data_IF_168180273225
#
_entry.id   IF_168180273225
#
_cell.length_a   1.000
_cell.length_b   1.000
_cell.length_c   1.000
_cell.angle_alpha   90.00
_cell.angle_beta   90.00
_cell.angle_gamma   90.00
#
_symmetry.space_group_name_H-M   'P 1'
#
loop_
_entity.id
_entity.type
_entity.pdbx_description
1 polymer ?
#
# COMPACT_ATOMS: atom_id res chain seq x y z
N UNK A 1 11.23 -3.98 -23.83
CA UNK A 1 10.74 -5.00 -22.51
C UNK A 1 9.96 -4.85 -21.57
N UNK A 2 9.07 -5.11 -21.19
CA UNK A 2 7.85 -5.03 -19.87
C UNK A 2 8.75 -6.06 -19.62
N UNK A 3 9.57 -5.56 -18.31
CA UNK A 3 10.15 -6.17 -17.11
C UNK A 3 8.68 -6.84 -16.12
N UNK A 4 9.44 -8.07 -15.19
CA UNK A 4 8.68 -9.16 -14.96
C UNK A 4 7.91 -8.38 -13.82
N UNK A 5 9.18 -7.54 -13.19
CA UNK A 5 9.51 -6.66 -11.87
C UNK A 5 9.04 -5.66 -11.82
N UNK A 6 7.62 -4.94 -10.85
CA UNK A 6 6.69 -3.68 -10.55
C UNK A 6 8.14 -2.94 -9.51
N UNK A 7 8.50 -3.71 -8.34
CA UNK A 7 9.32 -3.04 -7.87
C UNK A 7 11.01 -3.36 -7.43
N UNK A 8 12.03 -3.07 -7.75
CA UNK A 8 13.21 -3.50 -7.14
C UNK A 8 13.93 -2.39 -6.44
N UNK A 9 14.31 -3.06 -5.11
CA UNK A 9 14.68 -2.59 -3.96
C UNK A 9 16.60 -3.13 -3.93
N UNK A 10 17.57 -1.82 -3.99
CA UNK A 10 18.73 -2.79 -3.92
C UNK A 10 19.83 -2.18 -3.07
N UNK A 11 20.00 -2.83 -1.61
CA UNK A 11 20.94 -2.18 -0.34
C UNK A 11 20.42 -1.09 -0.32
N UNK A 12 19.18 -1.00 -0.26
CA UNK A 12 18.51 0.79 0.54
C UNK A 12 18.98 0.40 1.94
N UNK A 13 19.35 1.74 2.01
CA UNK A 13 19.57 2.67 3.52
C UNK A 13 19.10 3.62 3.71
N UNK A 14 18.55 4.13 4.77
CA UNK A 14 18.00 5.24 5.38
C UNK A 14 18.74 5.78 6.41
N UNK A 15 19.01 6.68 6.57
CA UNK A 15 19.41 7.52 8.27
C UNK A 15 18.54 8.52 7.87
N UNK A 16 17.54 9.03 9.42
CA UNK A 16 17.18 9.72 9.30
C UNK A 16 18.16 10.65 10.85
N UNK A 17 17.83 11.89 11.30
CA UNK A 17 18.27 12.52 12.24
C UNK A 17 17.24 13.04 13.59
N UNK A 18 17.61 12.50 14.35
CA UNK A 18 16.36 12.31 15.51
C UNK A 18 16.85 13.42 16.64
N UNK A 19 15.39 14.05 17.58
CA UNK A 19 15.39 14.96 18.41
C UNK A 19 16.25 16.07 17.98
N UNK A 20 16.84 16.71 19.17
CA UNK A 20 17.22 18.22 19.62
C UNK A 20 18.54 18.05 19.13
N UNK A 21 19.14 17.02 19.23
CA UNK A 21 20.47 16.89 18.58
C UNK A 21 21.04 16.32 17.48
N UNK A 22 20.06 16.04 16.85
CA UNK A 22 20.13 15.57 16.06
C UNK A 22 20.97 14.46 15.46
N UNK A 23 20.30 13.50 16.21
CA UNK A 23 21.11 11.76 16.30
C UNK A 23 20.89 11.26 14.90
N UNK A 24 21.95 10.56 14.41
CA UNK A 24 21.36 9.51 13.66
C UNK A 24 21.05 8.05 13.59
N UNK A 25 19.84 7.82 13.63
CA UNK A 25 19.22 6.48 13.67
C UNK A 25 19.23 5.95 12.31
N UNK A 26 19.71 5.15 11.89
CA UNK A 26 19.80 3.90 10.51
C UNK A 26 18.15 3.48 10.97
N UNK A 27 17.20 3.90 10.05
CA UNK A 27 16.22 3.14 9.68
C UNK A 27 15.85 1.99 8.91
N UNK A 28 16.61 2.39 7.42
CA UNK A 28 16.89 1.22 6.66
C UNK A 28 18.43 0.10 6.48
N UNK A 29 18.68 -0.44 6.66
CA UNK A 29 20.37 -1.49 6.99
C UNK A 29 20.41 -1.92 5.84
N UNK A 30 20.26 -1.73 4.46
CA UNK A 30 20.48 -2.80 3.30
C UNK A 30 19.36 -3.32 3.06
N UNK A 31 18.42 -2.82 2.57
CA UNK A 31 17.06 -3.78 2.01
C UNK A 31 16.83 -3.75 0.68
N UNK A 32 16.90 -5.20 0.58
CA UNK A 32 17.02 -5.87 -1.33
C UNK A 32 15.03 -6.76 -0.82
N UNK A 33 14.44 -6.00 -1.96
CA UNK A 33 12.99 -6.60 -2.04
C UNK A 33 12.41 -6.12 -3.54
N UNK A 34 12.29 -7.36 -3.90
CA UNK A 34 11.39 -7.58 -5.06
C UNK A 34 9.86 -7.52 -5.27
N UNK A 35 9.61 -7.02 -5.76
CA UNK A 35 7.86 -7.22 -6.08
C UNK A 35 7.64 -7.98 -7.50
N UNK A 36 6.95 -8.68 -7.95
CA UNK A 36 6.47 -9.07 -9.15
C UNK A 36 5.05 -8.51 -9.82
N UNK A 37 5.37 -8.20 -10.78
CA UNK A 37 4.05 -7.87 -11.67
C UNK A 37 2.73 -8.60 -11.59
N UNK A 38 1.65 -7.99 -11.25
CA UNK A 38 0.42 -9.33 -10.62
C UNK A 38 0.30 -9.81 -9.43
N UNK A 39 1.50 -9.69 -8.85
CA UNK A 39 1.54 -9.92 -7.48
C UNK A 39 0.46 -9.00 -6.49
N UNK A 40 0.11 -9.68 -5.03
CA UNK A 40 -0.53 -9.18 -4.17
C UNK A 40 0.98 -9.46 -2.98
N UNK A 41 1.37 -8.69 -2.67
CA UNK A 41 2.32 -8.32 -2.15
C UNK A 41 2.45 -7.66 -0.63
N UNK A 42 2.47 -8.53 0.45
CA UNK A 42 2.53 -8.31 1.88
C UNK A 42 3.72 -8.09 2.39
N UNK A 43 4.51 -6.50 2.87
CA UNK A 43 5.15 -6.24 3.48
C UNK A 43 4.83 -6.26 4.60
N UNK A 44 5.96 -7.26 5.79
CA UNK A 44 5.21 -7.42 7.12
C UNK A 44 6.51 -7.32 7.93
N UNK A 45 5.73 -6.92 8.93
CA UNK A 45 6.94 -6.64 10.52
C UNK A 45 6.35 -5.79 11.10
N UNK A 46 7.00 -5.97 12.50
CA UNK A 46 6.36 -5.29 13.73
C UNK A 46 6.52 -3.52 13.54
N UNK A 47 6.00 -2.40 14.41
CA UNK A 47 5.92 -1.07 14.37
C UNK A 47 7.63 -1.06 14.26
N UNK A 48 8.07 -0.08 13.73
CA UNK A 48 9.21 0.59 13.22
C UNK A 48 10.24 -0.57 12.60
N UNK A 49 9.83 -1.16 11.72
CA UNK A 49 10.72 -2.26 11.38
C UNK A 49 11.02 -1.71 9.90
N UNK A 50 10.72 -0.64 9.47
CA UNK A 50 11.02 0.56 8.08
C UNK A 50 10.34 -0.06 6.82
N UNK A 51 8.96 -0.53 7.35
CA UNK A 51 7.93 -0.68 5.84
C UNK A 51 7.41 0.74 5.81
N UNK A 52 6.56 1.66 6.43
CA UNK A 52 6.52 2.68 5.43
C UNK A 52 7.43 3.79 5.05
N UNK A 53 8.47 3.44 5.43
CA UNK A 53 9.50 4.24 4.90
C UNK A 53 10.63 3.37 4.07
N UNK A 54 10.46 2.41 3.47
CA UNK A 54 10.79 1.62 2.36
C UNK A 54 9.60 2.25 1.01
N UNK A 55 8.30 1.90 1.24
CA UNK A 55 7.25 2.70 0.95
C UNK A 55 7.60 3.91 0.04
N UNK A 56 7.68 4.79 1.37
CA UNK A 56 7.69 6.48 1.21
C UNK A 56 9.32 6.98 0.12
N UNK A 57 10.55 6.25 0.36
CA UNK A 57 11.29 5.85 -0.49
C UNK A 57 11.08 5.43 -1.87
N UNK A 58 10.93 4.65 -2.18
CA UNK A 58 9.81 3.87 -3.35
C UNK A 58 9.25 4.91 -4.74
N UNK A 59 8.33 5.30 -3.27
CA UNK A 59 7.46 6.61 -4.36
C UNK A 59 8.61 8.03 -4.22
N UNK A 60 9.89 8.28 -3.85
CA UNK A 60 10.26 9.35 -4.15
C UNK A 60 9.93 10.34 -2.66
N UNK A 61 9.14 9.89 -2.02
CA UNK A 61 8.71 10.99 -0.52
C UNK A 61 10.01 11.18 0.12
N UNK A 62 10.75 10.35 0.21
CA UNK A 62 11.71 10.54 1.12
C UNK A 62 13.26 9.83 -0.27
N UNK A 63 14.36 10.70 0.17
CA UNK A 63 15.76 10.66 -0.42
C UNK A 63 16.08 9.15 0.39
N UNK A 64 16.63 8.27 -0.27
CA UNK A 64 17.53 7.27 0.09
C UNK A 64 18.75 8.05 0.45
N UNK A 65 19.70 6.95 1.75
CA UNK A 65 20.95 7.44 1.94
C UNK A 65 22.08 6.53 1.68
N UNK A 66 21.58 5.75 0.91
CA UNK A 66 22.70 4.67 -0.51
C UNK A 66 21.51 3.87 -0.82
N UNK A 67 22.21 2.99 -2.12
CA UNK A 67 21.20 2.39 -2.84
C UNK A 67 20.29 2.58 -3.56
N UNK A 68 19.34 2.11 -4.45
CA UNK A 68 18.45 1.96 -5.51
C UNK A 68 16.67 1.98 -4.81
N UNK A 69 15.89 2.53 -5.50
CA UNK A 69 14.62 1.94 -6.18
C UNK A 69 14.19 2.03 -7.82
N UNK A 70 14.10 0.74 -8.02
CA UNK A 70 13.60 0.86 -9.88
C UNK A 70 12.14 0.79 -9.50
N UNK A 71 11.40 1.44 -10.13
CA UNK A 71 9.68 0.62 -10.40
C UNK A 71 9.19 0.81 -11.75
N UNK A 72 9.04 -0.46 -11.77
CA UNK A 72 8.75 -1.27 -13.60
C UNK A 72 7.45 -0.47 -13.93
N UNK A 73 7.23 0.63 -13.87
CA UNK A 73 5.93 1.57 -14.16
C UNK A 73 6.74 2.89 -15.35
N UNK A 74 6.19 3.22 -15.86
CA UNK A 74 6.32 4.16 -16.94
C UNK A 74 6.85 5.76 -15.82
N UNK A 75 6.51 5.77 -14.53
CA UNK A 75 6.35 7.23 -13.65
C UNK A 75 5.29 6.97 -12.98
N UNK A 76 5.08 7.91 -12.08
CA UNK A 76 4.79 7.77 -10.58
C UNK A 76 2.95 8.22 -11.09
N UNK A 77 2.89 8.83 -11.80
CA UNK A 77 1.55 8.71 -12.64
C UNK A 77 1.00 7.76 -12.63
N UNK A 78 1.39 6.39 -13.04
CA UNK A 78 0.90 4.89 -13.05
C UNK A 78 1.07 3.73 -11.46
N UNK A 79 1.63 4.82 -10.34
CA UNK A 79 1.35 4.64 -9.52
C UNK A 79 0.29 5.03 -8.62
N UNK A 80 -0.65 4.26 -7.42
CA UNK A 80 -1.31 4.69 -6.45
C UNK A 80 -1.16 4.88 -5.14
N UNK A 81 -1.32 5.74 -4.39
CA UNK A 81 -0.83 5.53 -2.92
C UNK A 81 -1.63 6.03 -2.03
N UNK A 82 -1.96 4.87 -0.87
CA UNK A 82 -3.11 5.59 0.38
C UNK A 82 -1.55 5.19 0.84
N UNK A 83 -1.90 6.49 1.87
CA UNK A 83 -0.95 6.48 3.08
C UNK A 83 -1.48 6.08 4.46
N UNK A 84 -1.21 5.59 5.44
CA UNK A 84 -1.34 4.96 6.62
C UNK A 84 -2.12 5.73 7.49
N UNK A 85 -2.38 7.10 7.28
CA UNK A 85 -2.99 8.45 7.65
C UNK A 85 -3.14 9.18 6.60
N UNK A 86 -4.24 9.08 5.71
CA UNK A 86 -4.68 9.98 5.13
C UNK A 86 -5.30 11.70 5.44
N UNK A 87 -5.08 12.21 4.76
CA UNK A 87 -5.87 13.75 5.03
C UNK A 87 -6.97 13.76 4.22
N UNK A 88 -7.98 14.12 4.24
CA UNK A 88 -8.99 14.45 3.66
C UNK A 88 -9.55 15.91 3.82
N UNK A 89 -10.23 16.54 2.36
CA UNK A 89 -10.96 17.58 2.73
C UNK A 89 -12.18 17.60 2.99
N UNK A 90 -12.32 17.55 4.62
CA UNK A 90 -13.74 16.99 5.09
C UNK A 90 -15.22 17.72 5.12
N UNK A 91 -14.84 18.43 4.66
CA UNK A 91 -16.06 19.33 4.15
C UNK A 91 -16.54 19.17 2.91
N UNK A 92 -16.01 18.50 2.29
CA UNK A 92 -16.49 17.74 0.58
C UNK A 92 -16.93 16.79 0.39
N UNK A 93 -17.91 15.93 -0.10
CA UNK A 93 -18.29 15.11 -0.44
C UNK A 93 -17.35 14.04 -0.66
N UNK A 94 -17.57 12.42 -1.29
CA UNK A 94 -17.26 11.65 -1.67
C UNK A 94 -17.15 11.88 -3.23
N UNK A 95 -18.51 12.10 -3.65
CA UNK A 95 -18.16 12.68 -5.46
C UNK A 95 -17.32 14.09 -5.81
N UNK A 96 -16.84 15.02 -4.99
CA UNK A 96 -16.67 16.24 -4.92
C UNK A 96 -15.24 15.77 -4.94
N UNK A 97 -14.62 15.42 -3.74
CA UNK A 97 -13.45 14.87 -3.29
C UNK A 97 -12.64 14.16 -4.41
N UNK A 98 -13.37 13.04 -5.38
CA UNK A 98 -12.85 12.30 -6.14
C UNK A 98 -12.68 13.17 -7.11
N UNK A 99 -13.78 14.06 -7.75
CA UNK A 99 -14.01 15.23 -8.75
C UNK A 99 -13.10 15.68 -8.39
N UNK A 100 -12.73 16.21 -7.33
CA UNK A 100 -11.35 17.04 -7.17
C UNK A 100 -9.55 16.30 -7.50
N UNK A 101 -9.79 15.18 -7.14
CA UNK A 101 -8.55 14.47 -7.54
C UNK A 101 -8.44 13.69 -9.25
N UNK A 102 -9.62 13.62 -9.33
CA UNK A 102 -9.35 13.20 -11.20
C UNK A 102 -9.17 14.45 -11.95
N UNK A 103 -8.83 15.64 -11.22
CA UNK A 103 -8.93 17.36 -12.08
C UNK A 103 -7.41 17.27 -11.95
N UNK A 104 -7.15 16.66 -10.83
CA UNK A 104 -5.85 17.23 -10.70
C UNK A 104 -4.45 16.04 -11.86
N UNK A 105 -5.19 14.31 -12.27
CA UNK A 105 -4.70 14.11 -13.13
C UNK A 105 -5.23 14.49 -14.59
N UNK A 106 -5.85 15.46 -14.80
CA UNK A 106 -6.09 15.94 -16.02
C UNK A 106 -7.61 15.41 -16.89
N UNK A 107 -8.47 14.77 -15.91
CA UNK A 107 -9.50 14.23 -16.43
C UNK A 107 -10.90 15.43 -16.15
N UNK A 108 -11.52 15.59 -17.03
CA UNK A 108 -12.33 16.63 -17.58
C UNK A 108 -13.82 16.16 -17.95
N UNK A 109 -14.68 16.98 -17.61
CA UNK A 109 -16.43 16.47 -18.31
C UNK A 109 -16.80 15.25 -18.46
N UNK A 110 -17.57 14.87 -19.04
CA UNK A 110 -17.92 13.16 -19.03
C UNK A 110 -16.77 12.26 -18.60
N UNK A 111 -15.53 12.26 -18.95
CA UNK A 111 -14.73 11.24 -18.57
C UNK A 111 -14.24 11.33 -17.03
N UNK A 112 -14.46 12.46 -16.88
CA UNK A 112 -14.50 12.79 -15.15
C UNK A 112 -15.27 12.09 -14.42
N UNK A 113 -16.57 12.37 -14.77
CA UNK A 113 -17.64 12.17 -14.31
C UNK A 113 -18.06 10.53 -14.27
N UNK A 114 -17.63 10.17 -15.53
CA UNK A 114 -17.71 8.43 -15.44
C UNK A 114 -16.50 7.55 -14.43
N UNK A 115 -15.57 8.45 -14.87
CA UNK A 115 -14.27 7.51 -13.55
C UNK A 115 -14.90 8.02 -12.10
N UNK A 116 -15.45 8.89 -11.67
CA UNK A 116 -15.92 9.47 -10.45
C UNK A 116 -16.86 7.87 -10.22
N UNK A 117 -18.05 8.07 -11.04
CA UNK A 117 -19.06 7.32 -10.62
C UNK A 117 -18.22 5.56 -10.45
N UNK A 118 -17.79 5.41 -11.37
CA UNK A 118 -16.98 3.81 -11.42
C UNK A 118 -16.44 3.65 -10.39
N UNK A 119 -15.46 4.55 -9.91
CA UNK A 119 -14.53 4.51 -8.56
C UNK A 119 -15.32 4.56 -7.44
N UNK A 120 -16.67 5.08 -7.35
CA UNK A 120 -17.59 5.34 -6.12
C UNK A 120 -18.00 3.47 -5.92
N UNK A 121 -18.46 3.16 -7.30
CA UNK A 121 -18.80 1.76 -7.28
C UNK A 121 -17.91 0.57 -7.01
N UNK A 122 -16.57 0.83 -7.57
CA UNK A 122 -15.41 0.00 -7.50
C UNK A 122 -15.18 0.16 -5.26
N UNK A 123 -15.83 1.18 -5.09
CA UNK A 123 -15.21 0.96 -3.49
C UNK A 123 -16.62 0.81 -2.41
N UNK A 124 -17.61 0.54 -3.06
CA UNK A 124 -18.59 0.49 -2.60
C UNK A 124 -19.54 1.61 -1.69
N UNK A 125 -19.18 2.98 -2.20
CA UNK A 125 -19.67 4.14 -1.83
C UNK A 125 -20.50 5.22 -2.38
N UNK A 126 -21.49 4.07 -3.76
CA UNK A 126 -22.43 4.83 -4.29
C UNK A 126 -23.61 5.90 -3.67
N UNK A 127 -24.44 4.88 -2.52
CA UNK A 127 -25.18 5.80 -1.74
C UNK A 127 -24.67 6.69 -0.73
N UNK A 128 -23.42 7.02 -0.45
CA UNK A 128 -22.77 7.46 0.68
C UNK A 128 -22.21 8.84 -0.86
N UNK A 129 -22.44 8.62 -2.00
CA UNK A 129 -21.49 9.54 -2.40
C UNK A 129 -21.70 11.28 -2.30
N UNK A 130 -22.78 11.77 -1.79
CA UNK A 130 -23.02 12.78 -1.82
C UNK A 130 -23.25 13.24 -0.25
N UNK A 131 -22.62 12.48 0.79
CA UNK A 131 -22.48 12.87 1.73
C UNK A 131 -20.81 13.43 2.27
N UNK A 132 -20.88 15.06 3.26
CA UNK A 132 -19.55 15.27 3.40
C UNK A 132 -18.68 14.10 4.19
N UNK A 133 -17.21 14.23 3.81
CA UNK A 133 -16.27 13.17 4.38
C UNK A 133 -15.98 13.23 5.63
N UNK A 134 -16.71 14.21 6.50
CA UNK A 134 -16.76 14.41 7.93
C UNK A 134 -17.48 13.77 8.72
N UNK A 135 -18.57 13.07 7.91
CA UNK A 135 -19.48 12.65 8.52
C UNK A 135 -19.35 10.65 8.20
N UNK A 136 -18.25 10.41 7.76
CA UNK A 136 -17.87 8.84 6.85
C UNK A 136 -17.50 8.23 8.31
N UNK A 137 -18.01 6.74 8.03
CA UNK A 137 -17.28 6.17 9.44
C UNK A 137 -15.34 6.29 9.03
N UNK A 138 -14.82 5.24 10.21
CA UNK A 138 -13.57 5.00 9.64
C UNK A 138 -13.29 4.39 8.20
N UNK A 139 -13.96 3.18 7.72
CA UNK A 139 -13.90 2.13 7.13
C UNK A 139 -14.36 2.79 5.41
N UNK A 140 -15.41 3.93 5.75
CA UNK A 140 -15.87 4.47 4.39
C UNK A 140 -14.54 5.46 3.83
N UNK A 141 -14.08 6.13 5.11
CA UNK A 141 -12.58 6.86 4.94
C UNK A 141 -11.60 6.22 4.55
N UNK A 142 -11.27 5.35 4.53
CA UNK A 142 -10.18 4.21 4.28
C UNK A 142 -11.02 3.85 2.95
N UNK A 143 -11.59 3.00 2.34
CA UNK A 143 -12.54 2.98 0.93
C UNK A 143 -12.16 4.04 0.26
N UNK A 144 -12.92 5.68 0.61
CA UNK A 144 -12.45 6.36 -0.36
C UNK A 144 -11.20 6.80 -0.38
N UNK A 145 -10.44 6.65 0.28
CA UNK A 145 -8.61 6.94 0.44
C UNK A 145 -8.44 6.07 -0.74
N UNK A 146 -8.44 4.49 -0.91
CA UNK A 146 -8.15 3.23 -1.60
C UNK A 146 -9.04 4.60 -3.13
N UNK A 147 -9.90 4.63 -3.07
CA UNK A 147 -10.51 4.99 -4.35
C UNK A 147 -10.04 6.18 -5.29
N UNK A 148 -9.33 7.40 -4.34
CA UNK A 148 -8.38 8.45 -4.52
C UNK A 148 -7.21 7.71 -5.30
N UNK A 149 -6.76 6.27 -4.35
CA UNK A 149 -5.46 5.88 -5.04
C UNK A 149 -5.17 5.62 -6.17
N UNK A 150 -6.70 5.24 -6.81
CA UNK A 150 -7.09 4.58 -8.02
C UNK A 150 -7.41 5.50 -9.06
N UNK A 151 -7.64 7.01 -8.60
CA UNK A 151 -7.75 7.78 -10.05
C UNK A 151 -7.50 7.84 -11.38
N UNK A 152 -5.95 7.52 -11.34
CA UNK A 152 -5.45 7.71 -12.22
C UNK A 152 -5.33 6.55 -13.25
N UNK A 153 -6.12 5.27 -12.90
CA UNK A 153 -5.85 3.67 -13.34
C UNK A 153 -4.60 3.05 -13.13
N UNK A 154 -3.93 3.35 -12.14
CA UNK A 154 -2.11 2.92 -12.06
C UNK A 154 -2.10 1.65 -11.75
N UNK A 155 -1.30 1.01 -12.59
CA UNK A 155 -0.90 -0.37 -12.51
C UNK A 155 -0.33 -0.79 -11.35
N UNK A 156 0.48 -0.25 -10.24
CA UNK A 156 1.11 -0.22 -9.33
C UNK A 156 0.31 0.43 -8.18
N UNK A 157 -0.39 -0.35 -7.50
CA UNK A 157 -1.30 0.28 -5.87
C UNK A 157 -0.21 -0.11 -4.70
N UNK A 158 0.02 0.81 -3.84
CA UNK A 158 1.11 0.94 -2.44
C UNK A 158 -0.05 1.30 -1.74
N UNK A 159 -0.57 0.65 -0.41
CA UNK A 159 -1.43 0.61 0.66
C UNK A 159 -0.52 0.16 2.00
N UNK A 160 -0.86 1.71 3.08
CA UNK A 160 0.30 1.46 4.06
C UNK A 160 -0.79 1.26 5.01
N UNK A 161 -1.06 0.11 5.81
CA UNK A 161 -1.82 -0.70 6.65
C UNK A 161 -3.12 0.07 6.24
N UNK A 162 -3.86 -0.55 5.38
CA UNK A 162 -5.18 -0.24 4.43
C UNK A 162 -6.21 -1.18 5.53
N UNK A 163 -5.83 -2.05 6.40
CA UNK A 163 -6.93 -2.34 7.13
C UNK A 163 -7.28 -2.02 8.92
N UNK A 164 -5.78 -1.47 9.21
CA UNK A 164 -5.61 -0.87 10.30
C UNK A 164 -6.89 -0.53 11.40
N UNK A 165 -7.39 -0.78 12.10
CA UNK A 165 -8.33 -0.21 13.05
C UNK A 165 -9.91 -0.03 12.18
N UNK A 166 -9.84 -1.11 11.27
CA UNK A 166 -11.46 -1.60 10.89
C UNK A 166 -11.84 -2.38 11.64
N UNK A 167 -13.35 -2.25 11.97
CA UNK A 167 -14.28 -3.26 12.06
C UNK A 167 -13.96 -4.56 11.36
N UNK A 168 -14.54 -5.64 11.51
CA UNK A 168 -14.65 -7.17 10.54
C UNK A 168 -15.20 -6.83 9.41
N UNK A 169 -16.30 -5.78 9.24
CA UNK A 169 -17.28 -5.59 8.31
C UNK A 169 -16.23 -4.74 7.07
N UNK A 170 -15.43 -3.57 7.89
CA UNK A 170 -14.72 -2.89 6.67
C UNK A 170 -13.51 -3.52 6.38
N UNK A 171 -12.88 -4.41 7.37
CA UNK A 171 -12.27 -5.18 6.61
C UNK A 171 -12.21 -6.15 5.23
N UNK A 172 -13.66 -6.54 5.71
CA UNK A 172 -13.57 -7.68 4.45
C UNK A 172 -14.05 -6.85 3.26
N UNK A 173 -14.53 -5.33 3.46
CA UNK A 173 -14.60 -4.54 2.40
C UNK A 173 -13.66 -4.07 1.55
N UNK A 174 -12.93 -3.87 2.32
CA UNK A 174 -11.14 -3.64 1.37
C UNK A 174 -10.66 -4.70 1.38
N UNK A 175 -10.36 -6.22 1.92
CA UNK A 175 -10.01 -7.36 1.14
C UNK A 175 -10.54 -7.50 -0.09
N UNK A 176 -11.82 -7.18 -0.64
CA UNK A 176 -12.63 -7.45 -1.90
C UNK A 176 -12.45 -6.40 -2.89
N UNK A 177 -11.75 -5.03 -2.23
CA UNK A 177 -11.33 -4.25 -3.09
C UNK A 177 -9.99 -4.59 -3.53
N UNK A 178 -8.85 -5.18 -2.70
CA UNK A 178 -7.60 -5.93 -3.24
C UNK A 178 -7.95 -7.14 -4.43
N UNK A 179 -8.31 -7.69 -3.85
CA UNK A 179 -8.90 -8.74 -4.68
C UNK A 179 -8.97 -8.33 -6.10
N UNK A 180 -10.37 -7.43 -6.20
CA UNK A 180 -10.54 -7.17 -7.14
C UNK A 180 -9.76 -6.53 -8.23
N UNK A 181 -8.45 -5.72 -7.26
CA UNK A 181 -7.60 -5.18 -8.13
C UNK A 181 -6.97 -6.29 -8.40
N UNK A 182 -6.27 -6.87 -8.12
CA UNK A 182 -5.74 -8.10 -8.77
C UNK A 182 -6.00 -9.06 -9.41
N UNK A 183 -7.34 -9.60 -9.61
CA UNK A 183 -8.33 -9.99 -10.91
C UNK A 183 -7.75 -9.25 -11.78
N UNK A 184 -7.61 -7.94 -12.07
CA UNK A 184 -7.67 -6.74 -13.40
C UNK A 184 -6.31 -6.72 -13.67
N UNK A 185 -5.30 -7.45 -12.67
CA UNK A 185 -3.98 -7.27 -13.38
C UNK A 185 -3.13 -6.55 -13.04
N UNK A 186 -3.71 -5.76 -11.73
CA UNK A 186 -2.62 -4.48 -10.73
C UNK A 186 -1.92 -5.14 -10.06
N UNK A 187 -0.70 -4.69 -9.77
CA UNK A 187 -0.09 -4.94 -8.92
C UNK A 187 -0.60 -4.25 -7.14
N UNK A 188 -0.59 -5.10 -6.67
CA UNK A 188 -1.26 -4.59 -5.65
C UNK A 188 0.31 -4.78 -4.43
N UNK A 189 0.66 -3.55 -3.88
CA UNK A 189 1.86 -4.07 -2.17
C UNK A 189 1.03 -3.26 -0.87
N UNK A 190 1.12 -3.96 -0.17
CA UNK A 190 0.12 -3.75 1.23
C UNK A 190 1.56 -3.78 2.30
N UNK A 191 1.53 -2.96 3.46
CA UNK A 191 1.91 -3.10 4.39
C UNK A 191 0.83 -3.98 6.13
N UNK A 192 1.18 -4.51 6.41
CA UNK A 192 0.67 -5.01 7.48
C UNK A 192 1.27 -5.78 8.49
N UNK A 193 0.77 -5.50 10.17
CA UNK A 193 0.82 -6.69 10.76
C UNK A 193 -0.10 -7.58 11.17
N UNK A 194 -1.10 -7.76 10.49
CA UNK A 194 -2.00 -8.53 10.80
C UNK A 194 -2.00 -10.05 9.85
N UNK A 195 -1.23 -10.89 10.50
CA UNK A 195 -0.66 -12.42 9.41
C UNK A 195 -2.22 -12.79 8.94
N UNK A 196 -3.56 -12.86 9.83
CA UNK A 196 -4.60 -13.30 9.07
C UNK A 196 -4.58 -12.96 7.92
N UNK A 197 -5.11 -11.24 7.19
CA UNK A 197 -5.32 -10.49 6.32
C UNK A 197 -4.41 -10.92 5.23
N UNK A 198 -2.86 -11.22 5.10
CA UNK A 198 -1.77 -11.55 4.60
C UNK A 198 -1.98 -12.86 3.97
N UNK A 199 -2.28 -13.66 4.97
CA UNK A 199 -2.18 -15.15 4.26
C UNK A 199 -3.63 -15.38 3.91
N UNK A 200 -4.60 -14.34 3.89
CA UNK A 200 -5.79 -14.65 2.66
C UNK A 200 -5.50 -14.43 1.57
N UNK A 201 -4.83 -12.92 1.58
CA UNK A 201 -4.62 -11.76 -0.15
C UNK A 201 -3.40 -12.13 -0.91
N UNK A 202 -2.49 -12.40 0.01
CA UNK A 202 -1.26 -12.14 -0.91
C UNK A 202 -0.62 -13.02 -1.25
N UNK A 203 -0.13 -13.03 -2.69
CA UNK A 203 0.64 -14.68 -3.39
C UNK A 203 2.08 -14.71 -3.01
N UNK A 204 2.76 -13.49 -2.46
CA UNK A 204 4.25 -13.28 -2.05
C UNK A 204 3.99 -12.08 -0.56
N UNK A 205 5.15 -12.27 0.18
CA UNK A 205 5.44 -11.74 1.35
C UNK A 205 6.90 -11.14 1.20
N UNK A 206 7.00 -10.56 2.21
CA UNK A 206 8.50 -9.83 2.92
C UNK A 206 8.64 -9.33 4.19
N UNK A 207 8.83 -9.93 4.99
CA UNK A 207 9.36 -10.37 6.82
C UNK A 207 10.58 -8.90 7.07
N UNK A 208 9.83 -7.79 7.36
CA UNK A 208 10.94 -6.98 7.92
C UNK A 208 11.39 -6.85 9.51
N UNK A 209 12.91 -6.49 10.18
CA UNK A 209 12.61 -6.49 11.54
C UNK A 209 13.91 -5.43 11.25
N UNK A 210 13.91 -4.31 12.28
CA UNK A 210 15.08 -3.51 12.62
C UNK A 210 15.56 -2.87 11.38
N UNK A 211 14.97 -2.91 9.64
CA UNK A 211 15.26 -2.32 8.52
C UNK A 211 16.19 -2.98 7.60
N UNK A 212 15.77 -4.47 8.03
CA UNK A 212 16.24 -5.49 7.26
C UNK A 212 15.20 -6.09 6.49
N UNK A 213 15.20 -6.94 5.38
CA UNK A 213 14.42 -8.45 5.38
C UNK A 213 15.21 -8.91 5.20
N UNK A 214 14.14 -10.37 6.44
CA UNK A 214 14.67 -11.15 6.84
C UNK A 214 13.91 -12.63 5.73
N UNK A 215 13.73 -12.08 5.27
CA UNK A 215 12.88 -13.45 4.48
C UNK A 215 11.75 -12.52 3.65
N UNK A 216 12.27 -13.17 2.08
CA UNK A 216 10.74 -12.55 1.26
C UNK A 216 10.65 -13.70 -0.01
N UNK A 217 9.23 -14.43 0.10
CA UNK A 217 9.16 -15.67 -0.51
C UNK A 217 7.64 -15.63 -1.08
N UNK A 218 7.39 -16.87 -1.49
CA UNK A 218 5.45 -16.98 -1.80
C UNK A 218 5.13 -17.57 -0.03
N UNK A 219 3.57 -17.20 0.14
CA UNK A 219 3.30 -17.21 1.24
C UNK A 219 2.95 -19.10 1.26
N UNK A 220 2.85 -19.70 -0.09
CA UNK A 220 2.81 -21.38 0.11
C UNK A 220 4.36 -21.70 0.49
N UNK A 221 5.61 -21.16 0.18
CA UNK A 221 6.55 -21.72 0.72
C UNK A 221 6.92 -21.45 2.12
N UNK A 222 6.41 -20.24 2.81
CA UNK A 222 6.51 -19.98 4.15
C UNK A 222 5.67 -20.69 4.90
N UNK A 223 4.11 -21.48 4.35
CA UNK A 223 3.41 -22.36 5.22
C UNK A 223 4.13 -23.68 4.77
N UNK A 224 4.92 -23.87 4.14
CA UNK A 224 5.63 -25.79 3.93
C UNK A 224 6.49 -25.50 4.81
N UNK A 225 6.87 -24.71 5.63
CA UNK A 225 7.93 -24.56 7.05
C UNK A 225 7.48 -23.93 8.02
N UNK A 226 6.35 -24.37 8.27
CA UNK A 226 5.49 -23.49 9.64
C UNK A 226 4.26 -24.60 9.44
N UNK A 227 3.03 -24.67 10.71
CA UNK A 227 2.10 -24.56 10.69
C UNK A 227 0.99 -23.83 10.33
N UNK A 228 1.73 -22.16 10.40
CA UNK A 228 0.70 -21.27 10.28
C UNK A 228 2.03 -20.16 9.78
N UNK A 229 1.40 -19.40 9.06
CA UNK A 229 1.48 -17.66 8.85
C UNK A 229 2.31 -16.75 10.01
N UNK A 230 1.66 -17.37 11.57
CA UNK A 230 2.21 -16.56 12.38
C UNK A 230 2.52 -17.21 13.27
N UNK A 231 3.30 -18.47 12.99
CA UNK A 231 4.41 -19.18 13.24
C UNK A 231 6.07 -19.55 12.51
N UNK A 232 5.35 -19.03 11.38
CA UNK A 232 6.68 -18.86 10.63
C UNK A 232 7.03 -17.14 10.88
N UNK A 233 5.97 -16.39 10.88
CA UNK A 233 6.31 -15.06 11.32
C UNK A 233 7.82 -14.75 12.82
N UNK A 234 7.49 -15.89 13.58
CA UNK A 234 7.72 -15.60 14.91
C UNK A 234 8.97 -16.01 14.90
N UNK A 235 9.27 -17.43 13.63
CA UNK A 235 10.28 -18.34 13.62
C UNK A 235 11.61 -17.22 13.20
N UNK A 236 10.80 -16.17 12.04
CA UNK A 236 12.20 -15.40 11.15
C UNK A 236 12.31 -14.32 11.95
N UNK A 237 11.52 -13.99 12.86
CA UNK A 237 11.35 -12.41 13.66
C UNK A 237 12.28 -12.85 15.07
N UNK A 238 12.57 -13.95 15.50
CA UNK A 238 13.26 -14.81 16.50
C UNK A 238 14.67 -14.84 16.01
N UNK A 239 14.96 -15.35 15.26
CA UNK A 239 15.83 -15.49 14.81
C UNK A 239 17.07 -14.47 15.01
#
# INVERSE_FOLDING_TARGET
MITATAIDVRSLRKTAHVGFFRKPVEILKGVDLTVERNDVFGLLGPNGAGKTTTVKVALGLMRPSSGSVELGVPGLSHVGYLPENPYFYDYLSGREFLGFCARLFGLEGSARHARVERLLGDVGLEDAAGTHLRKYSKGMLQRIGIAQALVNDPELVLLDEPMTGLDPIGRVEVKRIIERLHERGKTVMFNSHILSDVHELCTRIAIMREGRVMWQGAVDEALAEAPSLEDFFMQVVTA
#
